data_IF_099911610431
#
_entry.id   IF_099911610431
#
_cell.length_a   1.000
_cell.length_b   1.000
_cell.length_c   1.000
_cell.angle_alpha   90.00
_cell.angle_beta   90.00
_cell.angle_gamma   90.00
#
_symmetry.space_group_name_H-M   'P 1'
#
loop_
_entity.id
_entity.type
_entity.pdbx_description
1 polymer ?
#
# COMPACT_ATOMS: atom_id res chain seq x y z
N UNK A 1 -16.56 -8.73 20.38
CA UNK A 1 -15.80 -7.14 19.71
C UNK A 1 -16.11 -7.34 18.27
N UNK A 2 -16.43 -6.81 17.76
CA UNK A 2 -16.30 -6.50 16.19
C UNK A 2 -14.50 -5.91 15.89
N UNK A 3 -13.98 -7.16 15.38
CA UNK A 3 -12.36 -6.91 14.73
C UNK A 3 -12.59 -5.59 13.86
N UNK A 4 -11.74 -4.49 14.31
CA UNK A 4 -11.26 -3.60 13.60
C UNK A 4 -10.32 -3.45 12.46
N UNK A 5 -11.23 -2.99 11.14
CA UNK A 5 -10.46 -3.26 9.72
C UNK A 5 -8.25 -2.54 10.30
N UNK A 6 -7.45 -3.50 10.09
CA UNK A 6 -6.28 -2.57 10.43
C UNK A 6 -5.01 -2.78 9.16
N UNK A 7 -4.97 -1.64 8.76
CA UNK A 7 -4.18 -1.07 7.64
C UNK A 7 -2.82 -1.36 7.35
N UNK A 8 -1.82 -1.44 6.73
CA UNK A 8 -0.69 -1.57 6.18
C UNK A 8 -0.54 -1.28 5.14
N UNK A 9 1.05 -0.88 5.38
CA UNK A 9 2.00 -1.03 3.63
C UNK A 9 3.07 -1.70 3.50
N UNK A 10 3.18 -2.31 2.06
CA UNK A 10 4.28 -2.57 1.82
C UNK A 10 4.55 -2.85 0.17
N UNK A 11 5.62 -2.96 -0.23
CA UNK A 11 6.20 -3.52 -1.33
C UNK A 11 5.76 -4.34 -1.72
N UNK A 12 5.08 -4.79 -3.46
CA UNK A 12 4.89 -6.14 -3.55
C UNK A 12 6.38 -7.59 -3.32
N UNK A 13 7.28 -7.06 -3.63
CA UNK A 13 8.61 -7.72 -3.59
C UNK A 13 8.81 -8.72 -1.98
N UNK A 14 8.01 -7.83 -0.77
CA UNK A 14 8.52 -8.47 0.21
C UNK A 14 7.36 -8.59 1.06
N UNK A 15 6.05 -8.32 0.42
CA UNK A 15 4.75 -8.61 1.16
C UNK A 15 4.69 -10.53 1.03
N UNK A 16 4.54 -10.75 2.37
CA UNK A 16 4.12 -12.26 2.86
C UNK A 16 2.97 -12.35 2.86
N UNK A 17 2.35 -13.90 2.37
CA UNK A 17 0.68 -13.99 3.10
C UNK A 17 0.80 -14.28 4.70
N UNK A 18 0.88 -14.44 5.24
CA UNK A 18 1.20 -14.60 6.44
C UNK A 18 1.04 -13.00 7.11
N UNK A 19 1.57 -11.84 6.59
CA UNK A 19 0.83 -10.48 7.17
C UNK A 19 -0.39 -9.90 7.02
N UNK A 20 -1.04 -10.69 6.25
CA UNK A 20 -2.52 -10.22 6.32
C UNK A 20 -3.07 -10.54 4.68
N UNK A 21 -3.98 -9.66 4.21
CA UNK A 21 -4.86 -9.66 2.59
C UNK A 21 -3.83 -8.81 2.05
N UNK A 22 -3.63 -9.26 1.01
CA UNK A 22 -2.18 -8.44 0.27
C UNK A 22 -3.37 -7.13 -0.82
N UNK A 23 -3.50 -6.13 -0.71
CA UNK A 23 -4.71 -5.11 -1.45
C UNK A 23 -3.75 -4.40 -2.73
N UNK A 24 -3.66 -3.94 -3.85
CA UNK A 24 -3.41 -3.53 -4.89
C UNK A 24 -3.68 -2.18 -4.50
N UNK A 25 -2.86 -1.39 -4.64
CA UNK A 25 -3.04 0.52 -4.55
C UNK A 25 -2.72 1.19 -5.87
N UNK A 26 -1.88 0.30 -6.96
CA UNK A 26 -1.22 0.71 -7.97
C UNK A 26 -2.03 0.88 -9.03
N UNK A 27 -2.10 1.68 -10.07
CA UNK A 27 -2.89 2.39 -11.61
C UNK A 27 -2.40 0.84 -12.33
N UNK A 28 -1.35 0.09 -12.41
CA UNK A 28 -0.35 -1.12 -13.41
C UNK A 28 -0.98 -2.24 -12.12
N UNK A 29 -0.99 -3.74 -13.20
CA UNK A 29 -0.87 -4.76 -12.29
C UNK A 29 0.64 -5.08 -12.35
N UNK A 30 0.87 -5.90 -11.29
CA UNK A 30 2.37 -6.56 -11.60
C UNK A 30 2.73 -7.25 -12.79
N UNK A 31 3.75 -7.35 -13.37
CA UNK A 31 3.80 -7.90 -14.88
C UNK A 31 4.77 -9.07 -14.30
N UNK A 32 5.43 -9.31 -13.37
CA UNK A 32 6.27 -10.70 -12.86
C UNK A 32 5.22 -11.43 -12.24
N UNK A 33 6.10 -12.61 -11.61
CA UNK A 33 4.49 -13.65 -11.18
C UNK A 33 4.90 -13.31 -9.83
N UNK A 34 3.58 -13.19 -8.78
CA UNK A 34 3.31 -13.09 -7.64
C UNK A 34 3.54 -14.62 -6.66
N UNK A 35 4.21 -15.03 -5.82
CA UNK A 35 4.18 -16.10 -5.00
C UNK A 35 2.84 -16.27 -4.48
N UNK A 36 1.63 -15.48 -4.30
CA UNK A 36 0.64 -14.77 -4.09
C UNK A 36 -0.39 -14.32 -4.93
N UNK A 37 -1.83 -14.38 -4.37
CA UNK A 37 -2.81 -14.14 -5.59
C UNK A 37 -2.98 -12.73 -4.26
N UNK A 38 -3.78 -11.26 -5.29
CA UNK A 38 -4.18 -10.25 -4.75
C UNK A 38 -5.57 -10.21 -3.98
N UNK A 39 -5.97 -10.09 -2.74
CA UNK A 39 -6.92 -9.90 -2.29
C UNK A 39 -7.95 -8.77 -3.25
N UNK A 40 -7.78 -7.82 -3.38
CA UNK A 40 -8.81 -6.95 -4.19
C UNK A 40 -8.14 -5.85 -5.04
N UNK A 41 -8.14 -5.04 -5.10
CA UNK A 41 -8.12 -3.61 -5.94
C UNK A 41 -8.44 -2.55 -5.40
N UNK A 42 -7.87 -1.72 -4.33
CA UNK A 42 -8.55 -0.34 -3.79
C UNK A 42 -8.33 0.85 -5.07
N UNK A 43 -9.05 0.90 -5.93
CA UNK A 43 -9.05 1.76 -7.42
C UNK A 43 -8.64 3.36 -6.37
N UNK A 44 -9.79 3.38 -5.80
CA UNK A 44 -9.59 4.84 -5.16
C UNK A 44 -8.31 5.24 -4.89
N UNK A 45 -7.70 4.22 -3.88
CA UNK A 45 -6.19 4.37 -3.86
C UNK A 45 -4.99 4.03 -4.71
N UNK A 46 -5.42 4.08 -5.85
CA UNK A 46 -4.74 4.33 -7.30
C UNK A 46 -4.12 5.93 -7.58
N UNK A 47 -2.90 5.75 -7.82
CA UNK A 47 -2.45 7.17 -8.77
C UNK A 47 -2.84 6.86 -10.39
N UNK A 48 -2.81 8.06 -10.88
CA UNK A 48 -3.37 8.40 -12.53
C UNK A 48 -1.71 7.71 -13.28
N UNK A 49 -2.05 7.84 -14.15
CA UNK A 49 -0.97 7.21 -15.15
C UNK A 49 -0.12 8.88 -15.28
N UNK A 50 -0.87 9.74 -15.60
CA UNK A 50 -0.30 11.06 -15.58
C UNK A 50 0.31 11.31 -14.35
N UNK A 51 0.24 10.84 -13.00
CA UNK A 51 0.87 11.29 -12.12
C UNK A 51 2.15 10.41 -12.04
N UNK A 52 2.18 9.40 -12.31
CA UNK A 52 3.40 8.43 -12.70
C UNK A 52 4.97 9.24 -13.17
N UNK A 53 4.75 10.78 -14.01
CA UNK A 53 5.36 11.29 -14.36
C UNK A 53 5.85 12.63 -13.67
N UNK A 54 5.22 12.37 -12.56
CA UNK A 54 5.41 14.17 -11.98
C UNK A 54 6.51 13.45 -10.57
N UNK A 55 7.55 15.15 -10.62
CA UNK A 55 8.20 14.96 -9.20
C UNK A 55 7.34 15.14 -8.07
N UNK A 56 7.26 14.69 -6.85
CA UNK A 56 7.06 14.27 -5.37
C UNK A 56 6.16 15.43 -4.65
N UNK A 57 6.43 16.51 -5.24
CA UNK A 57 5.62 18.20 -4.28
C UNK A 57 4.66 18.08 -5.43
N UNK A 58 4.47 18.04 -6.87
CA UNK A 58 3.27 17.95 -7.60
C UNK A 58 2.80 16.66 -7.64
N UNK A 59 2.86 15.52 -7.49
CA UNK A 59 2.55 14.21 -7.30
C UNK A 59 1.59 14.55 -5.82
N UNK A 60 2.21 14.59 -4.75
CA UNK A 60 1.73 15.10 -3.52
C UNK A 60 0.32 15.78 -3.13
N UNK A 61 0.58 16.59 -3.80
CA UNK A 61 -0.59 17.90 -4.04
C UNK A 61 -1.71 17.13 -4.62
N UNK A 62 -1.94 16.49 -6.05
CA UNK A 62 -2.43 15.96 -6.68
C UNK A 62 -3.40 14.58 -6.01
N UNK A 63 -2.40 13.77 -5.39
CA UNK A 63 -2.95 12.97 -4.91
C UNK A 63 -3.83 12.85 -3.67
N UNK A 64 -3.11 13.82 -2.63
CA UNK A 64 -4.39 14.35 -1.50
C UNK A 64 -5.45 14.85 -1.99
N UNK A 65 -5.94 15.78 -2.84
CA UNK A 65 -6.79 16.30 -3.62
C UNK A 65 -7.62 15.45 -3.48
N UNK A 66 -6.76 14.08 -4.47
CA UNK A 66 -7.54 12.73 -4.86
C UNK A 66 -8.46 11.98 -4.12
N UNK A 67 -7.99 11.94 -2.48
CA UNK A 67 -8.09 11.40 -1.81
C UNK A 67 -9.45 12.25 -0.55
N UNK A 68 -8.75 13.33 -0.46
CA UNK A 68 -10.00 14.66 0.16
C UNK A 68 -11.27 14.46 -0.76
N UNK A 69 -10.79 14.47 -2.45
CA UNK A 69 -12.18 14.40 -3.37
C UNK A 69 -13.29 13.14 -2.53
N UNK A 70 -12.62 12.32 -2.34
CA UNK A 70 -12.95 10.42 -2.45
C UNK A 70 -13.63 10.80 -0.98
N UNK A 71 -13.38 11.18 -0.07
CA UNK A 71 -13.67 10.57 1.87
C UNK A 71 -13.35 9.96 2.41
N UNK A 72 -13.32 10.39 3.79
CA UNK A 72 -12.94 8.53 4.58
C UNK A 72 -14.04 7.74 4.28
N UNK A 73 -15.35 7.90 4.14
CA UNK A 73 -16.24 7.02 4.37
C UNK A 73 -16.26 6.26 2.77
N UNK A 74 -16.20 6.78 1.83
CA UNK A 74 -15.70 6.44 0.68
C UNK A 74 -14.68 4.94 0.78
N UNK A 75 -13.60 5.91 1.35
CA UNK A 75 -12.08 4.95 1.30
C UNK A 75 -12.49 3.86 2.15
N UNK A 76 -13.35 4.02 3.35
CA UNK A 76 -13.06 3.09 4.47
C UNK A 76 -14.30 1.78 3.84
N UNK A 77 -15.39 2.20 3.21
CA UNK A 77 -16.59 1.06 2.51
C UNK A 77 -15.18 0.61 1.77
N UNK A 78 -15.08 0.90 0.55
CA UNK A 78 -14.15 0.15 -0.30
C UNK A 78 -13.17 -0.89 0.12
N UNK A 79 -12.23 -0.08 1.47
CA UNK A 79 -10.87 -1.48 1.84
C UNK A 79 -12.07 -2.04 3.13
N UNK A 80 -13.07 -1.97 3.64
CA UNK A 80 -14.38 -3.06 4.63
C UNK A 80 -15.04 -3.78 3.62
N UNK A 81 -14.86 -3.82 2.11
CA UNK A 81 -15.82 -4.79 1.06
C UNK A 81 -14.76 -5.53 0.78
N UNK A 82 -13.38 -4.97 0.86
CA UNK A 82 -12.17 -6.03 0.26
C UNK A 82 -12.02 -6.68 1.03
N UNK A 83 -11.66 -6.61 2.74
CA UNK A 83 -11.44 -7.17 3.78
C UNK A 83 -12.89 -8.29 3.72
N UNK A 84 -14.05 -8.24 3.57
CA UNK A 84 -14.70 -9.16 3.57
C UNK A 84 -14.98 -10.22 2.58
N UNK A 85 -14.72 -9.70 1.51
CA UNK A 85 -14.53 -10.77 0.50
C UNK A 85 -12.68 -11.74 0.69
N UNK A 86 -12.11 -11.19 1.47
CA UNK A 86 -10.44 -11.84 1.57
C UNK A 86 -11.02 -12.74 2.86
N UNK A 87 -12.30 -12.59 3.66
CA UNK A 87 -12.08 -12.81 5.07
C UNK A 87 -10.87 -12.61 5.92
N UNK A 88 -10.34 -10.96 5.73
CA UNK A 88 -9.06 -10.93 7.01
C UNK A 88 -9.26 -9.35 6.79
N UNK A 89 -9.30 -8.83 8.09
CA UNK A 89 -9.45 -7.93 8.44
C UNK A 89 -8.16 -6.84 8.55
N UNK A 90 -6.87 -7.83 8.13
CA UNK A 90 -5.80 -7.05 8.49
C UNK A 90 -5.28 -6.72 6.62
N UNK A 91 -5.26 -5.47 6.12
CA UNK A 91 -4.89 -5.70 4.71
C UNK A 91 -3.67 -5.02 4.54
N UNK A 92 -3.06 -5.24 3.62
CA UNK A 92 -1.91 -4.51 3.20
C UNK A 92 -1.57 -4.38 1.83
N UNK A 93 -1.52 -2.67 2.12
CA UNK A 93 -1.52 -1.94 0.61
C UNK A 93 -0.63 -1.85 0.00
N UNK A 94 -0.02 -2.48 -1.38
CA UNK A 94 0.65 -2.69 -1.98
C UNK A 94 1.30 -1.62 -3.49
N UNK A 95 2.69 -1.44 -3.17
CA UNK A 95 3.00 -0.48 -4.27
C UNK A 95 4.52 -1.07 -4.93
N UNK A 96 4.57 -1.16 -6.06
CA UNK A 96 5.99 -1.12 -6.23
C UNK A 96 7.36 0.02 -5.68
N UNK A 97 7.31 0.83 -5.44
CA UNK A 97 8.43 1.30 -5.17
C UNK A 97 9.40 1.03 -3.92
N UNK A 98 10.33 1.20 -4.09
CA UNK A 98 11.70 0.68 -2.58
C UNK A 98 11.95 2.32 -2.18
N UNK A 99 11.66 2.02 -1.09
CA UNK A 99 11.57 3.07 0.19
C UNK A 99 13.02 2.77 0.39
N UNK A 100 13.88 1.97 0.77
CA UNK A 100 15.37 2.28 1.04
C UNK A 100 16.26 3.20 0.55
N UNK A 101 15.98 3.30 -0.91
CA UNK A 101 16.75 4.33 -1.82
C UNK A 101 16.65 5.51 -1.30
N UNK A 102 17.84 6.47 -1.51
CA UNK A 102 18.12 7.79 -1.32
C UNK A 102 17.41 8.70 -1.92
N UNK A 103 17.08 10.27 -1.21
CA UNK A 103 16.46 10.97 -1.77
C UNK A 103 17.18 11.60 -3.06
N UNK A 104 16.24 11.45 -4.23
CA UNK A 104 14.69 12.04 -4.00
C UNK A 104 14.22 11.16 -4.10
N UNK A 105 14.16 9.76 -4.00
CA UNK A 105 13.62 8.85 -4.95
C UNK A 105 12.77 8.23 -3.66
N UNK A 106 12.92 8.64 -1.99
CA UNK A 106 12.62 7.40 -1.22
C UNK A 106 11.05 8.21 -0.64
N UNK A 107 10.39 8.41 -1.68
CA UNK A 107 8.84 8.64 -1.29
C UNK A 107 7.78 7.58 -2.30
N UNK A 108 6.70 7.68 -1.83
CA UNK A 108 5.32 6.49 -2.61
C UNK A 108 4.17 7.03 -1.96
N UNK A 109 3.18 7.02 -2.92
CA UNK A 109 1.52 7.24 -2.69
C UNK A 109 1.24 6.65 -1.53
N UNK A 110 1.63 5.46 -1.37
CA UNK A 110 1.54 4.44 0.01
C UNK A 110 1.32 5.11 1.37
N UNK A 111 2.73 5.61 1.58
CA UNK A 111 2.90 6.47 2.44
C UNK A 111 2.71 7.60 2.54
N UNK A 112 1.91 8.65 1.21
CA UNK A 112 0.88 9.74 1.32
C UNK A 112 -0.28 8.95 1.84
N UNK A 113 -0.40 8.14 1.46
CA UNK A 113 -1.83 7.73 1.85
C UNK A 113 -1.61 7.64 3.50
N UNK A 114 -1.07 6.60 3.81
CA UNK A 114 -0.78 6.32 5.36
C UNK A 114 -0.55 7.76 6.27
N UNK A 115 0.23 8.75 6.08
CA UNK A 115 0.05 9.92 6.37
C UNK A 115 -1.67 11.08 6.46
N UNK A 116 -2.02 10.86 5.34
CA UNK A 116 -3.22 11.64 4.94
C UNK A 116 -4.75 10.78 5.75
N UNK A 117 -4.63 9.37 6.29
CA UNK A 117 -5.52 8.57 6.84
C UNK A 117 -5.12 8.52 8.31
N UNK A 118 -4.19 8.75 8.82
CA UNK A 118 -3.92 8.74 10.32
C UNK A 118 -4.59 10.27 10.74
N UNK A 119 -3.77 11.37 9.75
CA UNK A 119 -4.27 12.99 9.92
C UNK A 119 -6.16 12.96 9.88
N UNK A 120 -6.34 12.33 9.20
CA UNK A 120 -8.48 12.01 8.98
C UNK A 120 -9.45 11.39 10.01
N UNK A 121 -8.46 10.11 10.45
CA UNK A 121 -9.18 9.64 11.08
C UNK A 121 -8.47 8.76 12.30
N UNK A 122 -6.42 9.43 12.99
CA UNK A 122 -6.39 8.83 13.65
C UNK A 122 -5.60 7.24 13.98
N UNK A 123 -6.11 6.60 12.98
CA UNK A 123 -5.51 5.61 12.91
C UNK A 123 -4.32 4.95 12.19
N UNK A 124 -3.00 4.69 12.48
CA UNK A 124 -1.54 4.72 11.85
C UNK A 124 -1.94 3.62 10.37
N UNK A 125 -1.32 3.87 9.86
CA UNK A 125 -0.71 2.66 8.92
C UNK A 125 0.61 2.26 8.13
N UNK A 126 1.09 1.50 9.26
CA UNK A 126 2.48 1.04 9.61
C UNK A 126 2.69 0.58 8.01
N UNK A 127 4.44 1.11 7.81
CA UNK A 127 4.98 0.33 6.92
C UNK A 127 5.42 -1.23 7.58
N UNK A 128 4.86 -2.62 6.99
CA UNK A 128 5.69 -3.53 7.41
C UNK A 128 6.96 -3.37 6.89
N UNK A 129 7.47 -3.60 8.00
CA UNK A 129 9.16 -3.86 8.12
C UNK A 129 10.27 -4.13 6.96
N UNK A 130 10.95 -4.04 6.27
CA UNK A 130 11.68 -4.09 5.54
C UNK A 130 12.47 -5.65 5.86
N UNK A 131 12.20 -6.34 6.48
CA UNK A 131 13.05 -7.77 6.91
C UNK A 131 13.99 -7.48 5.95
N UNK A 132 15.30 -7.52 6.50
CA UNK A 132 16.72 -7.62 5.57
C UNK A 132 16.35 -8.69 4.93
N UNK A 133 17.07 -8.78 4.05
CA UNK A 133 16.63 -9.76 3.22
C UNK A 133 17.91 -11.13 3.67
N UNK A 134 17.32 -12.08 4.22
CA UNK A 134 18.23 -13.26 4.85
C UNK A 134 19.27 -13.44 3.67
N UNK A 135 20.82 -13.16 4.26
CA UNK A 135 22.22 -13.02 3.48
C UNK A 135 22.18 -14.01 2.46
N UNK A 136 21.92 -14.19 1.22
CA UNK A 136 22.13 -14.91 0.03
C UNK A 136 22.67 -16.47 0.76
N UNK A 137 22.35 -17.66 0.87
CA UNK A 137 23.02 -18.73 1.42
C UNK A 137 24.45 -19.04 0.65
N UNK A 138 25.48 -18.92 1.43
CA UNK A 138 26.66 -18.97 0.83
C UNK A 138 26.92 -20.69 0.49
N UNK A 139 27.56 -20.72 -0.78
CA UNK A 139 28.06 -22.56 -0.97
C UNK A 139 28.58 -22.94 -0.04
N UNK A 140 29.21 -22.26 1.06
CA UNK A 140 29.92 -23.04 1.94
C UNK A 140 29.44 -23.47 3.18
N UNK A 141 28.16 -23.45 3.67
CA UNK A 141 27.67 -23.91 4.49
C UNK A 141 27.37 -25.41 4.61
#
# INVERSE_FOLDING_TARGET
MEDELKLFTSRYQRFRPDQGAPVRTTVGAPRFPLPYDLAGFARVLAPSYAMLKLDEAPYRYIYVERLEAAGVDVIADDLAAIADVAGDERLVLLCFCDLSVSPPNAWCHRRMFAAWWQEQTGQEVPELAELPEPPAPTLFD
#
